data_IF_162054533463
#
_entry.id   IF_162054533463
#
_cell.length_a   1.000
_cell.length_b   1.000
_cell.length_c   1.000
_cell.angle_alpha   90.00
_cell.angle_beta   90.00
_cell.angle_gamma   90.00
#
_symmetry.space_group_name_H-M   'P 1'
#
loop_
_entity.id
_entity.type
_entity.pdbx_description
1 polymer ?
#
# COMPACT_ATOMS: atom_id res chain seq x y z
N UNK A 1 -15.16 -3.73 24.67
CA UNK A 1 -16.40 -2.95 25.12
C UNK A 1 -17.99 -3.00 24.25
N UNK A 2 -18.67 -3.06 24.59
CA UNK A 2 -20.29 -2.74 24.12
C UNK A 2 -20.08 -0.99 23.37
N UNK A 3 -19.98 -1.09 22.10
CA UNK A 3 -19.63 0.82 21.22
C UNK A 3 -20.99 1.47 21.44
N UNK A 4 -20.08 2.71 22.21
CA UNK A 4 -21.28 3.35 22.64
C UNK A 4 -21.83 4.78 21.58
N UNK A 5 -21.71 4.23 20.62
CA UNK A 5 -21.57 5.33 19.63
C UNK A 5 -22.50 4.84 18.37
N UNK A 6 -23.79 5.47 17.80
CA UNK A 6 -24.40 4.53 16.51
C UNK A 6 -23.01 4.45 15.09
N UNK A 7 -23.64 3.28 14.48
CA UNK A 7 -22.72 3.72 13.63
C UNK A 7 -22.23 4.50 12.56
N UNK A 8 -21.41 4.76 11.91
CA UNK A 8 -20.94 5.92 10.93
C UNK A 8 -21.66 5.57 9.35
N UNK A 9 -22.37 6.35 9.20
CA UNK A 9 -23.27 6.25 8.00
C UNK A 9 -22.45 6.23 6.39
N UNK A 10 -22.56 5.36 5.93
CA UNK A 10 -20.98 5.22 4.78
C UNK A 10 -21.96 4.87 3.28
N UNK A 11 -21.54 6.36 2.62
CA UNK A 11 -22.00 6.14 0.89
C UNK A 11 -21.02 5.53 0.21
N UNK A 12 -21.34 4.79 -0.72
CA UNK A 12 -20.41 4.42 -1.34
C UNK A 12 -20.22 4.91 -3.38
N UNK A 13 -19.64 5.78 -3.67
CA UNK A 13 -19.79 6.37 -4.54
C UNK A 13 -18.94 5.73 -5.61
N UNK A 14 -19.51 4.95 -6.68
CA UNK A 14 -19.15 4.12 -7.39
C UNK A 14 -19.37 2.93 -7.39
N UNK A 15 -19.96 2.23 -8.38
CA UNK A 15 -20.63 0.92 -8.45
C UNK A 15 -19.25 -0.05 -8.82
N UNK A 16 -18.20 0.08 -8.98
CA UNK A 16 -17.24 -0.93 -9.70
C UNK A 16 -17.56 -2.27 -8.65
N UNK A 17 -16.69 -3.43 -9.53
CA UNK A 17 -16.46 -4.98 -9.21
C UNK A 17 -16.05 -4.81 -7.50
N UNK A 18 -15.07 -3.45 -7.51
CA UNK A 18 -14.20 -3.62 -6.31
C UNK A 18 -14.94 -2.79 -4.99
N UNK A 19 -15.75 -2.12 -5.17
CA UNK A 19 -17.22 -1.41 -4.92
C UNK A 19 -17.84 -2.65 -4.07
N UNK A 20 -18.31 -3.66 -4.76
CA UNK A 20 -18.79 -5.14 -4.26
C UNK A 20 -18.15 -6.02 -3.19
N UNK A 21 -16.57 -6.13 -3.03
CA UNK A 21 -15.68 -6.26 -2.28
C UNK A 21 -15.67 -5.81 -0.88
N UNK A 22 -15.12 -4.02 -1.30
CA UNK A 22 -15.35 -3.42 0.01
C UNK A 22 -16.57 -3.23 0.67
N UNK A 23 -17.93 -3.30 -0.38
CA UNK A 23 -19.46 -3.23 0.77
C UNK A 23 -19.66 -4.88 1.55
N UNK A 24 -18.93 -5.88 1.11
CA UNK A 24 -18.83 -7.30 1.71
C UNK A 24 -18.15 -7.10 2.79
N UNK A 25 -16.94 -6.38 2.63
CA UNK A 25 -15.91 -6.52 3.83
C UNK A 25 -16.35 -5.51 4.99
N UNK A 26 -17.24 -4.47 3.89
CA UNK A 26 -17.63 -3.17 5.43
C UNK A 26 -19.00 -3.99 5.98
N UNK A 27 -19.46 -4.75 5.62
CA UNK A 27 -21.02 -5.16 6.18
C UNK A 27 -20.66 -6.03 7.91
N UNK A 28 -19.24 -7.01 7.57
CA UNK A 28 -19.75 -7.27 9.02
C UNK A 28 -19.01 -6.50 10.24
N UNK A 29 -18.72 -5.05 9.92
CA UNK A 29 -18.01 -4.12 10.63
C UNK A 29 -19.14 -3.45 11.47
N UNK A 30 -19.66 -3.20 12.88
CA UNK A 30 -20.36 -2.42 13.83
C UNK A 30 -20.20 -1.17 13.55
N UNK A 31 -19.12 -0.41 13.57
CA UNK A 31 -18.75 0.48 13.47
C UNK A 31 -19.22 1.34 12.18
N UNK A 32 -19.71 0.59 11.19
CA UNK A 32 -20.16 1.69 10.12
C UNK A 32 -21.40 0.88 9.55
N UNK A 33 -22.21 1.34 8.94
CA UNK A 33 -23.47 1.12 8.34
C UNK A 33 -23.37 2.13 6.94
N UNK A 34 -23.87 0.63 5.90
CA UNK A 34 -23.98 1.16 4.36
C UNK A 34 -25.49 1.25 4.19
N UNK A 35 -25.23 2.98 3.54
CA UNK A 35 -26.82 3.75 3.71
C UNK A 35 -27.03 4.40 2.41
N UNK A 36 -25.94 4.34 1.63
CA UNK A 36 -25.91 4.28 -0.10
C UNK A 36 -24.99 3.87 -0.52
N UNK A 37 -25.60 3.83 -1.73
CA UNK A 37 -24.38 3.42 -3.11
C UNK A 37 -24.72 4.55 -4.50
N UNK A 38 -24.29 4.98 -5.49
CA UNK A 38 -23.90 5.35 -6.17
C UNK A 38 -23.38 4.90 -7.40
N UNK A 39 -24.13 5.06 -8.55
CA UNK A 39 -23.59 4.71 -9.95
C UNK A 39 -24.18 4.26 -11.39
N UNK A 40 -24.07 4.68 -12.17
CA UNK A 40 -24.42 4.34 -13.57
C UNK A 40 -25.18 3.51 -14.07
N UNK A 41 -24.85 2.64 -13.62
CA UNK A 41 -25.65 1.18 -14.16
C UNK A 41 -26.08 0.28 -13.15
N UNK A 42 -27.80 0.03 -12.93
CA UNK A 42 -28.36 -0.16 -12.17
C UNK A 42 -27.78 -2.45 -11.76
N UNK A 43 -27.22 -2.36 -12.57
CA UNK A 43 -26.79 -4.05 -12.20
C UNK A 43 -25.45 -4.30 -11.85
N UNK A 44 -24.61 -2.78 -11.24
CA UNK A 44 -23.84 -2.95 -11.08
C UNK A 44 -24.15 -2.56 -9.32
N UNK A 45 -25.10 -1.45 -9.41
CA UNK A 45 -25.47 -0.64 -7.40
C UNK A 45 -25.84 -2.21 -7.25
N UNK A 46 -26.79 -2.67 -8.06
CA UNK A 46 -27.36 -4.21 -7.43
C UNK A 46 -26.27 -5.11 -6.60
N UNK A 47 -25.56 -5.47 -7.61
CA UNK A 47 -24.31 -6.28 -7.24
C UNK A 47 -23.61 -5.54 -5.54
N UNK A 48 -23.41 -4.69 -5.65
CA UNK A 48 -22.63 -3.92 -4.20
C UNK A 48 -23.78 -4.38 -3.42
N UNK A 49 -25.37 -3.87 -2.94
CA UNK A 49 -26.14 -3.83 -2.33
C UNK A 49 -26.29 -5.31 -2.02
N UNK A 50 -26.03 -6.28 -3.08
CA UNK A 50 -26.45 -8.04 -2.80
C UNK A 50 -25.09 -8.40 -1.87
N UNK A 51 -23.77 -7.71 -2.25
CA UNK A 51 -22.40 -8.27 -1.47
C UNK A 51 -22.42 -7.72 0.39
N UNK A 52 -23.48 -6.71 0.68
CA UNK A 52 -23.52 -5.71 1.44
C UNK A 52 -24.49 -6.92 2.34
N UNK A 53 -25.81 -6.99 1.51
CA UNK A 53 -27.13 -7.80 2.44
C UNK A 53 -27.15 -9.53 2.60
N UNK A 54 -26.32 -9.99 1.59
CA UNK A 54 -25.51 -11.35 2.20
C UNK A 54 -24.80 -11.30 3.49
N UNK A 55 -24.41 -10.02 3.81
CA UNK A 55 -23.56 -10.47 5.45
C UNK A 55 -24.61 -9.77 6.10
N UNK A 56 -25.12 -8.56 5.70
CA UNK A 56 -25.95 -8.05 7.11
C UNK A 56 -27.21 -7.91 6.55
N UNK A 57 -28.57 -8.57 7.01
CA UNK A 57 -29.65 -8.79 6.64
C UNK A 57 -30.51 -8.11 7.61
N UNK A 58 -30.12 -8.20 8.38
CA UNK A 58 -30.73 -6.87 9.78
C UNK A 58 -30.75 -5.60 9.92
N UNK A 59 -30.47 -4.72 8.55
CA UNK A 59 -30.77 -3.46 8.03
C UNK A 59 -31.29 -3.03 7.09
N UNK A 60 -31.92 -1.81 7.20
CA UNK A 60 -32.72 -1.14 5.93
C UNK A 60 -32.05 -0.98 4.21
N UNK A 61 -32.31 -1.33 3.73
CA UNK A 61 -31.99 -1.31 2.52
C UNK A 61 -31.34 -0.39 1.58
N UNK A 62 -30.23 0.00 1.82
CA UNK A 62 -29.37 1.81 1.41
C UNK A 62 -29.88 1.99 0.22
N UNK A 63 -29.71 3.57 0.01
CA UNK A 63 -30.75 4.29 -0.70
C UNK A 63 -29.51 3.69 -2.08
N UNK A 64 -30.34 4.16 -3.67
CA UNK A 64 -29.50 4.37 -4.30
C UNK A 64 -29.64 5.24 -5.31
N UNK A 65 -28.15 5.59 -5.55
CA UNK A 65 -28.24 7.04 -6.92
C UNK A 65 -27.21 6.91 -7.74
N UNK A 66 -28.13 7.57 -8.83
CA UNK A 66 -26.95 7.29 -10.34
C UNK A 66 -25.90 7.92 -10.24
N UNK A 67 -25.89 9.56 -9.80
CA UNK A 67 -24.39 9.91 -10.07
C UNK A 67 -23.79 9.93 -8.27
N UNK A 68 -22.63 10.07 -8.50
CA UNK A 68 -21.65 9.90 -7.01
C UNK A 68 -21.64 11.57 -6.05
N UNK A 69 -21.88 12.77 -6.93
CA UNK A 69 -22.58 14.16 -6.61
C UNK A 69 -23.84 13.74 -6.09
N UNK A 70 -24.48 13.06 -6.12
CA UNK A 70 -25.87 13.05 -5.50
C UNK A 70 -25.83 12.87 -4.37
N UNK A 71 -25.41 11.17 -4.02
CA UNK A 71 -24.71 10.67 -3.03
C UNK A 71 -24.23 11.17 -2.24
N UNK A 72 -22.58 12.35 -2.63
CA UNK A 72 -22.14 13.03 -1.47
C UNK A 72 -23.10 14.32 -0.74
N UNK A 73 -23.89 14.52 -1.72
CA UNK A 73 -25.01 15.56 -1.01
C UNK A 73 -25.57 15.00 0.19
N UNK A 74 -25.84 14.06 -0.21
CA UNK A 74 -27.06 13.13 0.98
C UNK A 74 -26.52 13.27 2.77
N UNK A 75 -27.22 14.07 2.97
CA UNK A 75 -26.80 15.42 4.98
C UNK A 75 -27.08 13.97 6.08
N UNK A 76 -27.71 12.93 5.22
CA UNK A 76 -27.53 11.29 6.32
C UNK A 76 -26.21 10.51 6.66
N UNK A 77 -25.22 10.93 5.27
CA UNK A 77 -23.70 9.92 4.86
C UNK A 77 -23.01 11.07 6.18
N UNK A 78 -22.56 10.35 6.71
CA UNK A 78 -21.05 10.96 7.37
C UNK A 78 -19.91 10.30 6.72
N UNK A 79 -19.59 9.13 6.28
CA UNK A 79 -18.11 8.64 5.55
C UNK A 79 -18.90 8.15 4.07
N UNK A 80 -18.19 8.78 3.00
CA UNK A 80 -17.78 8.24 1.83
C UNK A 80 -17.05 7.84 1.16
N UNK A 81 -17.00 6.69 0.85
CA UNK A 81 -15.77 5.55 0.11
C UNK A 81 -16.00 5.98 -1.39
N UNK A 82 -14.93 6.87 -2.04
CA UNK A 82 -14.88 6.81 -3.26
C UNK A 82 -14.33 5.54 -3.93
N UNK A 83 -14.91 5.08 -4.97
CA UNK A 83 -14.58 4.20 -5.61
C UNK A 83 -14.53 3.95 -7.23
N UNK A 84 -14.77 5.13 -7.52
CA UNK A 84 -14.96 5.91 -9.12
C UNK A 84 -13.68 5.58 -9.65
N UNK A 85 -13.51 5.77 -11.26
CA UNK A 85 -12.27 5.53 -11.97
C UNK A 85 -11.67 6.93 -11.36
N UNK A 86 -10.20 6.82 -11.31
CA UNK A 86 -9.27 7.70 -10.64
C UNK A 86 -9.03 9.30 -10.76
N UNK A 87 -9.25 9.62 -12.12
CA UNK A 87 -9.29 10.70 -12.50
C UNK A 87 -10.82 12.06 -11.56
N UNK A 88 -11.86 10.78 -11.43
CA UNK A 88 -12.73 11.40 -10.43
C UNK A 88 -12.30 11.80 -9.04
N UNK A 89 -11.32 11.35 -8.46
CA UNK A 89 -11.27 10.80 -6.96
C UNK A 89 -10.81 12.62 -6.80
N UNK A 90 -10.07 13.27 -7.03
CA UNK A 90 -9.69 14.60 -6.68
C UNK A 90 -11.05 15.33 -6.12
N UNK A 91 -11.70 15.62 -7.28
CA UNK A 91 -12.52 16.41 -7.56
C UNK A 91 -14.14 16.14 -7.32
N UNK A 92 -14.25 14.99 -6.80
CA UNK A 92 -15.32 14.22 -5.80
C UNK A 92 -15.10 14.10 -4.52
N UNK A 93 -13.62 13.82 -4.10
CA UNK A 93 -13.30 14.24 -2.76
C UNK A 93 -13.26 15.46 -2.12
N UNK A 94 -12.58 16.69 -3.21
CA UNK A 94 -12.95 18.02 -2.91
C UNK A 94 -14.82 18.36 -2.27
N UNK A 95 -15.91 18.04 -3.44
CA UNK A 95 -16.84 17.70 -2.80
C UNK A 95 -16.95 17.33 -1.55
N UNK A 96 -16.93 16.05 -1.52
CA UNK A 96 -17.03 15.43 -0.07
C UNK A 96 -16.90 16.03 1.15
N UNK A 97 -15.74 16.68 0.79
CA UNK A 97 -14.92 17.32 2.20
C UNK A 97 -15.57 18.84 2.29
N UNK A 98 -15.86 19.05 1.41
CA UNK A 98 -17.16 20.30 1.48
C UNK A 98 -18.59 20.82 1.93
N UNK A 99 -18.91 19.08 1.46
CA UNK A 99 -19.77 18.66 2.57
C UNK A 99 -19.90 18.48 4.31
N UNK A 100 -18.62 18.12 4.32
CA UNK A 100 -18.17 17.63 5.86
C UNK A 100 -17.88 15.86 5.85
N UNK A 101 -17.88 15.42 4.95
CA UNK A 101 -18.04 13.82 4.71
C UNK A 101 -16.69 13.83 5.41
N UNK A 102 -16.18 12.38 5.73
CA UNK A 102 -15.29 11.93 5.95
C UNK A 102 -14.87 10.84 4.73
N UNK A 103 -13.63 10.51 4.72
CA UNK A 103 -13.66 10.48 2.81
C UNK A 103 -12.32 9.36 3.23
N UNK A 104 -12.54 8.20 2.64
CA UNK A 104 -11.94 7.26 2.23
C UNK A 104 -11.66 6.86 0.83
N UNK A 105 -10.75 7.26 0.36
CA UNK A 105 -10.46 7.63 -1.01
C UNK A 105 -9.55 6.31 -1.76
N UNK A 106 -10.50 5.42 -2.74
CA UNK A 106 -9.70 4.26 -3.74
C UNK A 106 -8.41 4.90 -3.85
N UNK A 107 -7.42 3.78 -3.78
CA UNK A 107 -5.76 3.95 -4.63
C UNK A 107 -5.87 4.48 -5.55
N UNK A 108 -5.22 5.23 -6.87
CA UNK A 108 -4.53 5.65 -5.92
C UNK A 108 -4.58 7.40 -5.24
N UNK A 109 -5.94 7.94 -4.81
CA UNK A 109 -6.43 8.34 -3.85
C UNK A 109 -6.65 10.19 -4.84
N UNK A 110 -5.46 9.77 -6.15
CA UNK A 110 -5.68 10.87 -7.40
C UNK A 110 -5.14 10.81 -8.28
N UNK A 111 -4.87 11.31 -9.43
CA UNK A 111 -3.98 10.99 -10.64
C UNK A 111 -2.44 11.79 -10.39
N UNK A 112 -2.92 12.52 -9.58
CA UNK A 112 -1.41 13.61 -9.14
C UNK A 112 -1.38 14.03 -7.35
N UNK A 113 -0.22 13.81 -7.24
CA UNK A 113 0.11 14.16 -5.93
C UNK A 113 0.23 15.37 -5.10
N UNK A 114 0.07 16.50 -6.19
CA UNK A 114 -0.21 17.61 -5.66
C UNK A 114 -1.90 18.03 -5.48
N UNK A 115 -2.54 17.32 -6.56
CA UNK A 115 -4.16 16.94 -6.42
C UNK A 115 -4.41 16.17 -5.11
N UNK A 116 -3.85 15.33 -4.87
CA UNK A 116 -4.33 15.00 -3.31
C UNK A 116 -3.60 15.62 -2.36
N UNK A 117 -2.56 16.10 -2.67
CA UNK A 117 -2.29 16.63 -1.67
C UNK A 117 -2.94 18.32 -0.96
N UNK A 118 -3.68 18.50 -2.11
CA UNK A 118 -4.74 19.86 -1.72
C UNK A 118 -6.27 19.36 -0.97
N UNK A 119 -6.45 17.41 -1.88
CA UNK A 119 -7.72 17.09 -0.92
C UNK A 119 -7.31 17.32 1.10
N UNK A 120 -5.60 16.78 1.07
CA UNK A 120 -5.36 16.44 2.21
C UNK A 120 -5.38 18.13 2.91
N UNK A 121 -5.22 19.06 2.76
CA UNK A 121 -4.97 20.10 3.13
C UNK A 121 -6.75 20.40 3.50
N UNK A 122 -7.30 20.73 2.57
CA UNK A 122 -8.82 20.58 2.51
C UNK A 122 -9.77 19.88 3.81
N UNK A 123 -9.10 18.63 3.83
CA UNK A 123 -9.62 17.49 4.75
C UNK A 123 -8.91 18.07 6.22
N UNK A 124 -7.79 18.68 6.53
CA UNK A 124 -7.45 19.46 7.62
C UNK A 124 -8.22 20.51 8.43
N UNK A 125 -8.57 21.69 7.05
CA UNK A 125 -9.14 22.42 6.98
C UNK A 125 -10.74 22.69 7.66
N UNK A 126 -11.27 21.37 7.33
CA UNK A 126 -12.67 21.07 7.29
C UNK A 126 -13.00 20.06 8.48
N UNK A 127 -11.43 19.65 9.26
CA UNK A 127 -11.53 18.60 10.53
C UNK A 127 -12.24 17.03 10.17
N UNK A 128 -11.39 16.61 9.04
CA UNK A 128 -11.82 15.60 8.59
C UNK A 128 -11.06 14.57 8.32
N UNK A 129 -11.42 13.33 8.88
CA UNK A 129 -10.82 12.29 8.41
C UNK A 129 -10.32 11.92 6.75
N UNK A 130 -9.32 11.81 6.09
CA UNK A 130 -9.01 11.35 4.55
C UNK A 130 -7.84 9.91 4.87
N UNK A 131 -8.64 9.27 4.04
CA UNK A 131 -7.21 8.27 3.84
C UNK A 131 -7.70 7.85 2.34
N UNK A 132 -6.44 7.13 1.95
CA UNK A 132 -6.40 5.97 0.96
C UNK A 132 -6.58 5.22 1.03
N UNK A 133 -6.94 4.24 0.40
CA UNK A 133 -6.92 2.24 0.54
C UNK A 133 -6.10 1.96 -0.20
N UNK A 134 -4.33 2.12 0.53
CA UNK A 134 -3.52 1.39 0.59
C UNK A 134 -3.11 0.35 1.58
N UNK A 135 -3.61 -0.70 1.15
CA UNK A 135 -3.96 -1.73 1.99
C UNK A 135 -2.33 -2.96 2.33
N UNK A 136 -1.56 -2.75 1.89
CA UNK A 136 -0.35 -3.85 1.92
C UNK A 136 0.26 -3.52 3.17
N UNK A 137 0.74 -2.52 3.82
CA UNK A 137 1.22 -1.84 4.92
C UNK A 137 0.37 -3.11 6.32
N UNK A 138 -1.18 -3.65 5.91
CA UNK A 138 -1.70 -4.29 6.65
C UNK A 138 -1.72 -5.82 6.44
N UNK A 139 -0.91 -6.47 5.43
CA UNK A 139 -0.40 -7.85 5.50
C UNK A 139 0.96 -8.00 6.43
N UNK A 140 0.36 -8.82 7.05
CA UNK A 140 1.64 -9.37 8.17
C UNK A 140 2.50 -9.69 7.65
N UNK A 141 2.92 -10.09 6.65
CA UNK A 141 4.42 -10.55 6.02
C UNK A 141 4.74 -9.17 5.47
N UNK A 142 4.27 -8.07 5.07
CA UNK A 142 5.08 -6.80 4.63
C UNK A 142 5.40 -5.88 6.18
N UNK A 143 4.71 -5.81 7.09
CA UNK A 143 5.10 -5.37 8.29
C UNK A 143 6.38 -6.27 9.21
N UNK A 144 6.13 -7.64 8.78
CA UNK A 144 7.58 -8.63 9.73
C UNK A 144 8.58 -8.43 8.67
N UNK A 145 8.32 -8.08 7.43
CA UNK A 145 9.79 -7.80 6.52
C UNK A 145 10.26 -6.46 7.37
N UNK A 146 9.59 -5.57 7.30
CA UNK A 146 9.66 -4.00 7.66
C UNK A 146 10.91 -4.58 9.28
N UNK A 147 10.14 -5.00 9.96
CA UNK A 147 10.28 -5.26 11.38
C UNK A 147 12.00 -5.73 11.14
N UNK A 148 11.97 -7.02 10.53
CA UNK A 148 13.35 -7.69 9.71
C UNK A 148 14.63 -6.57 9.06
N UNK A 149 13.64 -5.85 8.28
CA UNK A 149 14.95 -4.69 7.61
C UNK A 149 15.57 -3.23 9.20
N UNK A 150 14.39 -3.46 9.33
CA UNK A 150 14.68 -2.13 10.76
C UNK A 150 15.36 -2.62 12.07
N UNK A 151 15.11 -3.98 12.13
CA UNK A 151 16.41 -4.10 13.14
C UNK A 151 17.52 -5.37 12.73
N UNK A 152 18.04 -4.83 10.80
CA UNK A 152 19.28 -5.48 10.43
C UNK A 152 19.41 -6.77 10.98
N UNK A 153 18.48 -8.20 10.84
CA UNK A 153 18.58 -9.35 11.17
C UNK A 153 19.55 -9.97 10.33
N UNK A 154 19.69 -9.50 9.57
CA UNK A 154 20.03 -10.23 7.83
C UNK A 154 21.20 -9.01 7.53
N UNK A 155 21.75 -8.10 8.38
CA UNK A 155 22.31 -7.15 7.95
C UNK A 155 21.64 -5.99 7.43
N UNK A 156 22.95 -4.89 6.73
CA UNK A 156 22.27 -3.97 5.98
C UNK A 156 21.61 -4.74 4.38
N UNK A 157 20.38 -3.72 4.10
CA UNK A 157 19.92 -4.14 2.93
C UNK A 157 21.15 -3.37 1.70
N UNK A 158 21.29 -4.22 0.39
CA UNK A 158 22.29 -4.20 -0.69
C UNK A 158 21.21 -3.64 -1.73
N UNK A 159 20.32 -4.26 -1.77
CA UNK A 159 19.10 -4.08 -3.30
C UNK A 159 18.21 -5.02 -2.90
N UNK A 160 17.16 -4.28 -3.63
CA UNK A 160 15.59 -4.91 -3.92
C UNK A 160 15.36 -5.02 -4.72
N UNK A 161 14.60 -5.94 -5.35
CA UNK A 161 13.37 -5.93 -6.82
C UNK A 161 11.59 -5.88 -5.70
N UNK A 162 11.30 -5.46 -6.76
CA UNK A 162 9.51 -5.32 -6.67
C UNK A 162 8.88 -5.55 -8.22
N UNK A 163 8.46 -6.93 -8.48
CA UNK A 163 8.01 -7.51 -9.42
C UNK A 163 6.75 -7.92 -9.72
N UNK A 164 6.47 -7.36 -10.60
CA UNK A 164 4.37 -7.38 -11.07
C UNK A 164 4.41 -7.94 -12.13
N UNK A 165 3.66 -9.10 -12.73
CA UNK A 165 3.50 -9.63 -14.12
C UNK A 165 1.88 -9.97 -14.12
N UNK A 166 1.10 -9.12 -14.23
CA UNK A 166 -0.37 -9.70 -14.04
C UNK A 166 -1.25 -9.66 -15.63
N UNK A 167 -1.98 -10.20 -15.59
CA UNK A 167 -2.69 -10.51 -16.45
C UNK A 167 -3.49 -9.46 -17.25
N UNK A 168 -3.57 -9.37 -18.69
CA UNK A 168 -3.70 -8.10 -18.98
C UNK A 168 -5.15 -7.63 -18.99
N UNK A 169 -5.31 -6.16 -18.80
CA UNK A 169 -6.63 -5.59 -18.93
C UNK A 169 -7.09 -5.81 -20.29
N UNK A 170 -8.37 -5.91 -20.33
CA UNK A 170 -9.08 -5.89 -21.37
C UNK A 170 -8.70 -4.65 -22.33
N UNK A 171 -8.81 -4.90 -23.48
CA UNK A 171 -9.14 -3.53 -24.86
C UNK A 171 -10.00 -3.09 -24.68
N UNK A 172 -9.63 -1.44 -24.64
CA UNK A 172 -10.83 -0.17 -24.86
C UNK A 172 -11.33 -0.40 -22.86
N UNK A 173 -10.62 -1.08 -22.03
CA UNK A 173 -10.98 -0.62 -20.62
C UNK A 173 -10.23 0.71 -20.38
N UNK A 174 -10.61 1.58 -19.47
CA UNK A 174 -10.71 3.42 -19.01
C UNK A 174 -9.20 2.82 -18.37
N UNK A 175 -8.41 1.91 -17.93
CA UNK A 175 -7.15 1.50 -17.38
C UNK A 175 -5.94 2.01 -18.40
N UNK A 176 -6.17 1.56 -19.91
CA UNK A 176 -5.41 1.96 -20.79
C UNK A 176 -5.54 3.67 -21.36
N UNK A 177 -6.83 4.51 -20.68
CA UNK A 177 -6.56 5.72 -20.81
C UNK A 177 -5.74 6.67 -19.58
N UNK A 178 -4.75 7.27 -20.03
CA UNK A 178 -3.43 7.73 -18.99
C UNK A 178 -4.37 8.63 -18.65
N UNK A 179 -5.35 9.63 -18.97
CA UNK A 179 -6.32 10.41 -18.62
C UNK A 179 -7.18 10.42 -17.54
N UNK A 180 -7.69 9.37 -17.51
CA UNK A 180 -8.40 8.64 -16.33
C UNK A 180 -7.84 7.39 -15.16
N UNK A 181 -6.65 6.62 -15.76
CA UNK A 181 -6.09 6.10 -15.04
C UNK A 181 -4.67 6.37 -14.64
N UNK A 182 -3.71 7.46 -14.70
CA UNK A 182 -2.66 7.73 -15.08
C UNK A 182 -1.57 6.60 -15.44
N UNK A 183 -1.90 5.22 -15.90
CA UNK A 183 -1.15 4.23 -16.16
C UNK A 183 -0.91 3.75 -15.13
N UNK A 184 0.18 2.43 -14.93
CA UNK A 184 0.40 1.39 -14.50
C UNK A 184 1.13 1.95 -13.07
N UNK A 185 1.84 2.39 -13.22
CA UNK A 185 2.48 2.51 -11.85
C UNK A 185 1.77 3.97 -10.97
N UNK A 186 1.09 4.77 -11.65
CA UNK A 186 -0.09 5.10 -10.81
C UNK A 186 -0.95 4.52 -10.23
N UNK A 187 -1.72 3.92 -11.25
CA UNK A 187 -2.97 3.03 -10.86
C UNK A 187 -2.81 1.79 -9.94
N UNK A 188 -1.76 1.02 -10.21
CA UNK A 188 -1.28 -0.18 -9.80
C UNK A 188 0.17 -0.50 -9.08
N UNK A 189 1.18 0.75 -9.42
CA UNK A 189 2.39 0.57 -9.18
C UNK A 189 2.50 1.64 -7.38
N UNK A 190 1.54 2.28 -7.51
CA UNK A 190 1.31 3.13 -6.24
C UNK A 190 1.49 1.85 -4.79
N UNK A 191 1.23 1.59 -4.80
CA UNK A 191 1.44 -0.09 -3.85
C UNK A 191 2.36 -0.59 -3.20
N UNK A 192 3.28 -0.75 -4.69
CA UNK A 192 4.46 -1.06 -4.68
C UNK A 192 5.73 0.04 -4.20
N UNK A 193 4.89 1.04 -4.47
CA UNK A 193 6.22 1.90 -3.86
C UNK A 193 5.79 2.57 -2.42
N UNK A 194 4.53 2.43 -2.34
CA UNK A 194 4.42 2.26 -0.67
C UNK A 194 4.98 1.74 0.16
N UNK A 195 5.02 0.26 -0.19
CA UNK A 195 5.92 -0.76 0.45
C UNK A 195 7.15 -0.42 0.06
N UNK A 196 8.03 0.06 -0.79
CA UNK A 196 9.20 -0.02 -1.12
C UNK A 196 9.72 1.67 -0.07
N UNK A 197 8.37 2.42 -0.12
CA UNK A 197 9.34 4.00 1.06
C UNK A 197 9.10 3.40 2.22
N UNK A 198 8.46 2.35 2.53
CA UNK A 198 8.00 1.93 4.11
C UNK A 198 8.96 1.28 4.55
N UNK A 199 9.49 0.18 3.70
CA UNK A 199 10.90 -0.57 3.88
C UNK A 199 12.55 0.06 3.80
N UNK A 200 12.61 0.88 2.94
CA UNK A 200 13.56 1.38 2.83
C UNK A 200 13.51 2.87 2.97
N UNK A 201 12.60 3.71 3.22
CA UNK A 201 12.60 5.33 3.32
C UNK A 201 12.62 6.24 2.34
N UNK A 202 12.81 7.24 2.37
CA UNK A 202 12.39 8.29 1.03
C UNK A 202 13.39 8.11 0.31
N UNK A 203 12.73 8.24 -1.15
CA UNK A 203 13.68 8.42 -2.58
C UNK A 203 14.44 9.78 -2.10
N UNK A 204 15.65 8.99 -2.90
CA UNK A 204 16.20 10.31 -3.57
C UNK A 204 16.94 10.71 -4.85
N UNK A 205 16.50 9.45 -5.42
CA UNK A 205 16.41 9.75 -7.02
C UNK A 205 15.49 8.03 -7.42
N UNK A 206 15.07 9.20 -8.62
CA UNK A 206 13.76 7.95 -9.26
C UNK A 206 13.87 8.11 -10.73
N UNK A 207 13.65 7.17 -11.45
CA UNK A 207 13.92 6.87 -13.01
C UNK A 207 13.26 6.02 -13.38
N UNK A 208 12.11 6.11 -14.49
CA UNK A 208 11.26 5.16 -14.91
C UNK A 208 11.49 4.81 -16.68
N UNK A 209 10.99 4.07 -17.18
CA UNK A 209 10.92 3.35 -18.43
C UNK A 209 9.45 2.87 -18.59
N UNK A 210 9.28 2.99 -20.05
CA UNK A 210 8.16 2.36 -20.31
C UNK A 210 8.21 1.76 -21.71
N UNK A 211 7.51 0.41 -21.87
CA UNK A 211 7.48 -0.15 -23.50
C UNK A 211 5.81 0.64 -23.68
N UNK A 212 5.94 0.65 -24.78
CA UNK A 212 4.88 1.28 -26.00
C UNK A 212 4.21 0.40 -26.86
N UNK A 213 3.17 -0.68 -26.61
CA UNK A 213 2.63 -1.16 -27.48
C UNK A 213 2.43 -0.81 -29.15
N UNK A 214 2.59 -1.36 -30.28
CA UNK A 214 1.99 -0.67 -31.77
C UNK A 214 0.35 -0.32 -31.60
N UNK A 215 -0.31 -0.30 -30.66
CA UNK A 215 -1.86 0.02 -29.98
C UNK A 215 -1.71 1.08 -29.34
N UNK A 216 -0.78 1.44 -28.84
CA UNK A 216 -0.07 3.05 -27.70
C UNK A 216 -0.45 2.60 -26.93
N UNK A 217 -0.66 1.70 -26.17
CA UNK A 217 -1.06 0.88 -24.50
C UNK A 217 1.02 0.53 -24.10
N UNK A 218 0.74 1.28 -22.84
CA UNK A 218 2.00 1.05 -22.00
C UNK A 218 1.56 -0.34 -21.51
N UNK A 219 1.97 -1.74 -22.10
CA UNK A 219 1.87 -2.90 -21.09
C UNK A 219 2.88 -3.03 -20.24
N UNK A 220 3.86 -2.36 -20.19
CA UNK A 220 5.02 -2.99 -19.21
C UNK A 220 6.04 -1.33 -18.88
N UNK A 221 6.11 -1.25 -17.60
CA UNK A 221 6.70 0.06 -16.91
C UNK A 221 7.99 -0.69 -15.92
N UNK A 222 8.90 0.17 -15.97
CA UNK A 222 10.11 -0.44 -15.49
C UNK A 222 10.69 1.20 -14.41
N UNK A 223 11.16 0.71 -13.21
CA UNK A 223 11.89 1.90 -12.48
C UNK A 223 13.12 1.99 -11.48
N UNK A 224 13.80 2.30 -11.39
CA UNK A 224 14.90 2.37 -10.32
C UNK A 224 15.08 3.50 -9.53
N UNK A 225 14.73 3.12 -7.81
CA UNK A 225 14.67 4.23 -7.26
C UNK A 225 15.65 3.86 -6.33
N UNK A 226 16.54 5.15 -6.16
CA UNK A 226 17.27 4.95 -4.95
C UNK A 226 16.82 5.76 -3.62
N UNK A 227 16.72 4.91 -2.16
CA UNK A 227 16.24 5.35 -1.31
C UNK A 227 17.48 5.84 -0.02
N UNK A 228 17.29 6.66 0.78
CA UNK A 228 17.72 6.88 1.72
C UNK A 228 17.46 5.81 2.96
N UNK A 229 18.10 5.01 3.55
CA UNK A 229 17.49 3.78 4.36
C UNK A 229 17.01 4.51 5.64
N UNK A 230 15.73 4.09 5.92
CA UNK A 230 15.24 4.87 7.34
C UNK A 230 16.08 4.30 8.40
N UNK A 231 16.54 2.97 8.40
CA UNK A 231 17.46 2.18 9.36
C UNK A 231 18.51 2.57 10.61
N UNK A 232 18.82 4.23 9.94
CA UNK A 232 19.57 4.59 11.14
C UNK A 232 19.32 5.80 12.00
N UNK A 233 17.88 6.00 11.82
CA UNK A 233 17.78 7.23 13.00
C UNK A 233 17.48 6.90 14.77
N UNK A 234 17.21 5.78 14.53
CA UNK A 234 16.20 5.43 15.46
C UNK A 234 17.82 4.86 16.93
N UNK A 235 18.76 4.33 16.21
CA UNK A 235 19.78 3.70 17.05
C UNK A 235 20.83 4.59 17.40
N UNK A 236 21.37 5.75 16.98
CA UNK A 236 22.56 6.09 16.96
C UNK A 236 22.21 7.96 17.67
N UNK A 237 22.09 7.48 19.22
CA UNK A 237 22.90 8.67 19.85
C UNK A 237 24.43 9.03 19.17
N UNK A 238 24.23 10.42 19.01
CA UNK A 238 25.42 10.96 18.30
C UNK A 238 26.93 11.11 19.02
N UNK A 239 27.23 9.39 18.99
CA UNK A 239 28.51 9.69 19.04
C UNK A 239 29.50 10.53 18.14
N UNK A 240 29.77 11.55 18.30
CA UNK A 240 30.49 12.69 17.76
C UNK A 240 32.11 12.07 17.35
N UNK A 241 32.23 11.46 16.72
CA UNK A 241 33.23 10.42 16.44
C UNK A 241 33.82 11.30 15.14
N UNK A 242 34.91 12.13 14.79
CA UNK A 242 35.50 12.59 13.55
C UNK A 242 35.99 11.90 12.92
N UNK A 243 35.62 11.13 11.99
CA UNK A 243 36.58 9.84 10.79
C UNK A 243 36.25 10.71 9.70
N UNK A 244 37.71 11.35 9.06
CA UNK A 244 38.18 11.49 7.97
C UNK A 244 38.50 10.26 6.71
N UNK A 245 37.01 9.55 6.62
CA UNK A 245 37.16 8.70 5.56
C UNK A 245 35.51 8.73 5.17
N UNK A 246 35.07 10.41 4.65
CA UNK A 246 33.50 10.58 4.21
C UNK A 246 33.14 9.68 2.53
N UNK A 247 33.82 9.07 2.55
CA UNK A 247 33.88 8.52 1.16
C UNK A 247 32.93 6.66 0.93
N UNK A 248 33.55 6.14 2.24
CA UNK A 248 33.43 5.30 2.10
C UNK A 248 31.98 4.78 3.04
N UNK A 249 31.63 5.63 3.85
CA UNK A 249 30.67 5.45 5.13
C UNK A 249 29.34 6.25 4.52
N UNK A 250 29.42 6.69 3.16
CA UNK A 250 28.27 7.08 2.36
C UNK A 250 27.06 6.26 1.52
N UNK A 251 28.12 4.96 1.30
CA UNK A 251 28.08 4.01 0.40
C UNK A 251 26.62 2.96 1.09
N UNK A 252 26.56 3.75 2.33
CA UNK A 252 25.67 2.28 3.67
C UNK A 252 24.13 3.59 3.66
N UNK A 253 24.39 4.61 3.18
CA UNK A 253 22.47 5.29 3.68
C UNK A 253 21.76 4.65 2.09
N UNK A 254 22.17 4.61 1.33
CA UNK A 254 21.77 4.40 -0.20
C UNK A 254 21.09 3.01 0.07
N UNK A 255 19.46 2.86 -0.49
CA UNK A 255 19.29 1.16 -0.81
C UNK A 255 18.97 1.84 -2.38
N UNK A 256 19.17 1.23 -3.62
CA UNK A 256 18.61 0.90 -5.03
C UNK A 256 17.73 -0.27 -5.03
N UNK A 257 16.56 0.14 -5.99
CA UNK A 257 15.20 -0.94 -5.71
C UNK A 257 14.86 -0.26 -6.96
N UNK A 258 14.34 -1.80 -7.62
CA UNK A 258 13.79 -1.87 -9.12
C UNK A 258 12.70 -2.70 -8.76
N UNK A 259 11.80 -1.26 -9.34
CA UNK A 259 9.98 -1.69 -9.63
C UNK A 259 9.82 -2.32 -10.91
N UNK A 260 9.22 -3.17 -11.50
CA UNK A 260 8.84 -3.88 -12.79
C UNK A 260 7.50 -4.11 -12.55
N UNK A 261 6.36 -3.51 -13.58
CA UNK A 261 4.66 -4.07 -13.41
C UNK A 261 4.43 -3.94 -15.08
N UNK A 262 3.68 -5.10 -15.42
CA UNK A 262 3.17 -5.47 -16.47
C UNK A 262 2.31 -6.09 -16.36
N UNK A 263 1.09 -5.77 -17.66
CA UNK A 263 -0.21 -6.11 -18.00
C UNK A 263 0.14 -6.98 -18.96
N UNK A 264 0.71 -7.86 -19.35
CA UNK A 264 1.10 -8.79 -20.14
C UNK A 264 1.07 -10.50 -20.24
N UNK A 265 0.05 -10.61 -18.91
CA UNK A 265 -0.04 -12.07 -18.75
C UNK A 265 -0.99 -12.99 -19.60
N UNK A 266 -1.12 -13.92 -20.44
CA UNK A 266 -2.34 -14.10 -20.99
C UNK A 266 -3.20 -14.91 -20.03
N UNK A 267 -4.51 -14.89 -20.41
CA UNK A 267 -5.47 -15.48 -19.03
C UNK A 267 -5.22 -16.86 -18.92
N UNK A 268 -4.37 -18.09 -19.47
CA UNK A 268 -4.28 -19.17 -19.32
C UNK A 268 -3.12 -19.73 -18.33
N UNK A 269 -1.67 -17.73 -18.38
CA UNK A 269 -0.78 -18.17 -17.74
C UNK A 269 -0.99 -17.33 -16.20
N UNK A 270 0.34 -17.78 -15.61
CA UNK A 270 -0.29 -17.40 -13.84
C UNK A 270 0.30 -16.51 -14.03
N UNK A 271 -0.38 -15.36 -13.01
CA UNK A 271 0.59 -14.01 -12.66
C UNK A 271 1.64 -14.56 -11.57
N UNK A 272 2.80 -13.39 -11.99
CA UNK A 272 3.89 -13.71 -11.07
C UNK A 272 3.99 -12.67 -10.67
N UNK A 273 3.90 -12.36 -9.39
CA UNK A 273 4.27 -11.47 -8.22
C UNK A 273 5.45 -11.79 -7.63
N UNK A 274 6.90 -11.20 -6.87
CA UNK A 274 7.73 -11.43 -6.29
C UNK A 274 8.43 -10.40 -6.03
N UNK A 275 9.09 -10.28 -4.34
CA UNK A 275 9.61 -8.75 -3.73
C UNK A 275 10.97 -9.74 -3.08
N UNK A 276 11.91 -9.08 -3.67
CA UNK A 276 13.11 -9.98 -3.29
C UNK A 276 13.84 -8.93 -2.57
N UNK A 277 14.41 -8.98 -1.18
CA UNK A 277 15.57 -8.08 -0.21
C UNK A 277 17.16 -8.57 -0.27
N UNK A 278 17.76 -8.12 -0.61
CA UNK A 278 19.30 -8.31 -0.59
C UNK A 278 19.65 -7.65 0.14
N UNK A 279 20.00 -8.77 1.96
CA UNK A 279 20.77 -7.87 3.09
C UNK A 279 22.29 -8.45 3.29
N UNK A 280 22.98 -8.29 3.71
CA UNK A 280 24.42 -8.26 3.58
C UNK A 280 25.12 -9.87 4.29
N UNK A 281 23.36 -10.58 4.89
CA UNK A 281 23.85 -11.92 5.44
C UNK A 281 22.88 -12.73 5.08
N UNK A 282 21.95 -12.32 4.03
CA UNK A 282 21.25 -13.24 3.39
C UNK A 282 19.97 -13.08 2.55
N UNK A 283 18.72 -13.42 2.22
CA UNK A 283 17.45 -12.72 1.36
C UNK A 283 16.75 -12.74 2.38
N UNK A 284 15.30 -12.18 1.61
CA UNK A 284 14.16 -11.93 1.84
C UNK A 284 13.26 -12.16 0.70
N UNK A 285 12.14 -13.00 0.59
CA UNK A 285 11.60 -13.39 -0.31
C UNK A 285 9.56 -13.62 -0.28
N UNK A 286 8.95 -12.28 -0.82
CA UNK A 286 7.79 -12.54 -0.94
C UNK A 286 6.83 -12.92 -1.81
N UNK A 287 6.20 -13.60 -1.58
CA UNK A 287 5.57 -14.12 -3.23
C UNK A 287 3.66 -13.58 -3.10
N UNK A 288 3.12 -13.04 -4.05
CA UNK A 288 2.08 -12.68 -4.62
C UNK A 288 1.83 -11.12 -4.19
N UNK A 289 0.64 -10.91 -5.33
CA UNK A 289 0.34 -8.92 -5.35
C UNK A 289 -0.09 -8.75 -3.51
N UNK A 290 -1.08 -9.90 -3.31
CA UNK A 290 -1.48 -9.59 -1.79
C UNK A 290 -0.59 -11.01 -1.47
N UNK A 291 0.72 -10.77 -0.72
CA UNK A 291 1.77 -11.17 0.17
C UNK A 291 1.45 -12.51 0.90
N UNK A 292 1.20 -13.73 0.58
CA UNK A 292 0.94 -15.36 0.64
C UNK A 292 2.46 -16.00 1.38
N UNK A 293 3.00 -15.99 1.30
CA UNK A 293 4.36 -16.70 1.49
C UNK A 293 5.38 -15.55 1.84
N UNK A 294 5.90 -15.68 2.76
CA UNK A 294 7.55 -15.91 2.74
C UNK A 294 8.71 -16.24 3.03
N UNK A 295 9.86 -16.58 2.62
CA UNK A 295 11.24 -16.84 2.36
C UNK A 295 11.94 -16.22 2.92
N UNK A 296 12.64 -16.36 4.05
CA UNK A 296 14.11 -16.18 4.54
C UNK A 296 15.35 -17.26 4.41
N UNK A 297 16.34 -16.54 3.99
CA UNK A 297 17.69 -17.13 3.81
C UNK A 297 18.86 -17.03 4.49
N UNK A 298 19.77 -17.60 4.61
CA UNK A 298 20.70 -16.70 5.28
C UNK A 298 21.41 -17.51 5.83
N UNK A 299 23.10 -17.03 6.24
CA UNK A 299 23.79 -17.19 7.15
C UNK A 299 24.04 -16.81 8.18
N UNK A 300 23.40 -16.68 9.42
CA UNK A 300 22.97 -16.34 10.51
C UNK A 300 24.23 -16.96 11.99
N UNK A 301 23.90 -16.19 12.62
CA UNK A 301 23.93 -16.76 14.24
C UNK A 301 23.09 -17.43 14.64
N UNK A 302 23.13 -18.22 15.77
CA UNK A 302 22.23 -19.01 16.43
C UNK A 302 21.08 -17.70 17.44
N UNK A 303 21.66 -16.91 17.59
CA UNK A 303 20.39 -15.48 18.23
C UNK A 303 20.08 -15.39 17.13
N UNK A 304 20.03 -14.42 15.57
CA UNK A 304 20.12 -14.38 14.92
C UNK A 304 18.75 -15.04 13.91
N UNK A 305 18.92 -16.17 14.02
CA UNK A 305 17.99 -17.53 14.10
C UNK A 305 16.92 -17.35 14.95
N UNK A 306 17.16 -17.92 16.02
CA UNK A 306 16.08 -17.94 16.86
C UNK A 306 15.39 -15.98 17.04
N UNK A 307 15.94 -15.04 16.90
CA UNK A 307 14.82 -13.91 16.67
C UNK A 307 14.34 -13.90 15.48
N UNK A 308 14.02 -14.07 14.26
CA UNK A 308 13.63 -14.51 13.15
C UNK A 308 12.81 -15.53 13.69
N UNK A 309 12.88 -17.18 13.92
CA UNK A 309 12.01 -17.49 14.61
C UNK A 309 10.54 -16.94 15.38
N UNK A 310 11.18 -16.06 16.47
CA UNK A 310 10.07 -15.80 17.47
C UNK A 310 9.36 -15.19 17.05
N UNK A 311 10.32 -13.94 15.92
CA UNK A 311 9.00 -13.03 15.19
C UNK A 311 8.39 -14.02 14.11
N UNK A 312 8.66 -14.81 13.46
CA UNK A 312 7.50 -15.65 12.33
C UNK A 312 6.99 -16.47 12.94
N UNK A 313 6.77 -16.84 14.52
CA UNK A 313 5.65 -17.53 15.30
C UNK A 313 4.64 -16.64 15.38
N UNK A 314 5.04 -15.23 15.51
CA UNK A 314 3.81 -14.29 16.13
C UNK A 314 2.78 -14.23 15.10
N UNK A 315 3.50 -14.46 13.84
CA UNK A 315 2.39 -14.50 12.57
C UNK A 315 1.87 -14.92 12.29
N UNK A 316 -0.18 -14.38 12.56
CA UNK A 316 -1.07 -14.90 12.47
C UNK A 316 -1.31 -15.24 10.86
N UNK A 317 -1.44 -16.83 10.62
CA UNK A 317 -1.26 -17.70 9.08
C UNK A 317 -2.79 -17.66 8.84
N UNK A 318 -3.82 -17.58 9.44
CA UNK A 318 -5.06 -17.74 9.26
C UNK A 318 -6.02 -16.11 9.12
N UNK A 319 -7.19 -15.66 8.19
CA UNK A 319 -7.72 -14.50 8.81
C UNK A 319 -9.02 -14.64 9.86
N UNK A 320 -8.63 -14.66 11.49
CA UNK A 320 -9.93 -14.87 12.34
C UNK A 320 -11.06 -13.96 12.02
N UNK A 321 -12.30 -14.32 12.70
CA UNK A 321 -13.57 -13.42 12.40
C UNK A 321 -13.00 -11.94 12.93
N UNK A 322 -12.21 -11.66 13.62
CA UNK A 322 -11.81 -10.20 14.44
C UNK A 322 -10.35 -10.03 13.19
N UNK A 323 -9.91 -10.82 12.29
CA UNK A 323 -8.66 -10.12 11.45
C UNK A 323 -8.44 -9.03 11.26
N UNK A 324 -9.45 -8.04 10.76
CA UNK A 324 -9.19 -6.70 10.66
C UNK A 324 -8.90 -6.12 12.16
N UNK A 325 -9.51 -6.08 13.09
CA UNK A 325 -8.85 -5.74 14.45
C UNK A 325 -7.36 -6.24 14.82
N UNK A 326 -7.08 -7.19 14.57
CA UNK A 326 -5.89 -8.02 14.79
C UNK A 326 -4.94 -7.53 13.95
N UNK A 327 -4.86 -7.40 12.91
CA UNK A 327 -4.24 -6.71 11.25
C UNK A 327 -4.02 -5.50 12.20
N UNK A 328 -4.87 -4.61 12.43
CA UNK A 328 -4.56 -3.59 12.73
C UNK A 328 -3.82 -3.25 13.78
N UNK A 329 -4.72 -3.91 15.16
CA UNK A 329 -3.60 -4.07 16.34
C UNK A 329 -2.31 -4.39 16.38
N UNK A 330 -1.91 -5.62 15.52
CA UNK A 330 -0.58 -6.43 15.03
C UNK A 330 0.45 -4.55 14.32
N UNK A 331 -0.03 -4.58 13.20
CA UNK A 331 0.32 -3.21 12.84
C UNK A 331 0.55 -2.39 13.88
N UNK A 332 0.17 -0.96 14.40
CA UNK A 332 -0.12 -0.49 15.68
C UNK A 332 0.79 -0.74 16.55
N UNK A 333 0.26 -2.21 17.20
CA UNK A 333 1.50 -2.32 18.61
C UNK A 333 2.83 -2.73 18.37
N UNK A 334 3.69 -1.84 16.73
CA UNK A 334 4.81 -2.17 16.76
C UNK A 334 5.66 -3.76 17.52
N UNK A 335 5.12 -4.68 17.45
CA UNK A 335 6.00 -6.52 17.73
C UNK A 335 6.52 -5.82 18.90
N UNK A 336 6.25 -5.81 20.21
CA UNK A 336 6.71 -5.43 21.26
C UNK A 336 8.00 -6.07 21.65
N UNK A 337 9.01 -5.56 21.31
CA UNK A 337 10.57 -6.36 21.40
C UNK A 337 11.07 -6.51 22.98
N UNK A 338 10.35 -7.60 23.42
CA UNK A 338 11.65 -8.04 24.45
C UNK A 338 12.60 -8.58 24.16
N UNK A 339 13.13 -8.42 22.97
CA UNK A 339 14.41 -8.92 21.63
C UNK A 339 15.17 -7.84 22.25
N UNK A 340 15.92 -8.16 23.66
CA UNK A 340 17.39 -7.47 23.18
C UNK A 340 18.34 -7.56 22.10
N UNK A 341 18.49 -6.04 21.37
CA UNK A 341 18.97 -6.33 20.16
C UNK A 341 20.60 -6.14 20.86
N UNK A 342 21.63 -7.25 20.59
CA UNK A 342 22.95 -6.64 21.02
C UNK A 342 23.89 -5.98 20.79
N UNK A 343 24.75 -5.27 21.93
CA UNK A 343 25.77 -4.28 21.79
C UNK A 343 27.24 -4.36 20.54
N UNK A 344 27.12 -3.72 19.91
CA UNK A 344 28.07 -3.84 19.19
C UNK A 344 29.28 -3.87 19.55
N UNK A 345 29.77 -4.74 20.42
CA UNK A 345 30.90 -4.97 21.24
C UNK A 345 31.44 -6.26 21.65
N UNK A 346 31.99 -7.53 21.02
CA UNK A 346 32.44 -8.38 20.95
C UNK A 346 33.35 -9.14 19.68
N UNK A 347 34.47 -8.80 19.08
CA UNK A 347 35.62 -9.36 18.01
C UNK A 347 35.63 -10.96 18.61
N UNK A 348 34.67 -11.98 18.78
CA UNK A 348 34.47 -13.04 18.73
C UNK A 348 34.52 -14.00 17.28
N UNK A 349 35.05 -15.01 16.84
CA UNK A 349 34.59 -15.68 15.59
C UNK A 349 33.27 -16.20 15.67
N UNK A 350 32.03 -15.32 15.42
CA UNK A 350 30.81 -15.94 15.96
C UNK A 350 30.33 -16.57 14.83
N UNK A 351 30.47 -17.96 14.96
CA UNK A 351 29.84 -18.76 13.81
C UNK A 351 28.45 -18.90 13.34
N UNK A 352 28.40 -18.59 11.89
CA UNK A 352 27.19 -18.46 11.00
C UNK A 352 27.14 -19.92 10.53
N UNK A 353 25.67 -20.51 10.73
CA UNK A 353 25.12 -21.69 10.18
C UNK A 353 23.84 -21.06 8.79
N UNK A 354 23.92 -21.92 8.38
CA UNK A 354 23.01 -21.88 6.66
C UNK A 354 21.51 -21.53 7.58
N UNK A 355 20.65 -20.90 6.99
CA UNK A 355 19.21 -20.78 7.82
C UNK A 355 18.35 -20.69 6.78
N UNK A 356 17.09 -21.32 6.59
CA UNK A 356 16.41 -21.12 5.55
C UNK A 356 14.64 -21.39 6.41
N UNK A 357 13.83 -20.71 6.69
CA UNK A 357 12.70 -20.69 7.09
C UNK A 357 11.33 -20.22 6.26
N UNK A 358 10.50 -21.00 5.86
CA UNK A 358 9.01 -20.24 4.98
C UNK A 358 7.77 -20.09 5.78
N UNK A 359 7.30 -19.23 5.76
CA UNK A 359 5.99 -18.41 6.43
C UNK A 359 4.71 -18.37 5.36
N UNK A 360 4.08 -19.13 5.47
CA UNK A 360 2.69 -19.22 4.27
C UNK A 360 1.59 -19.04 5.13
N UNK A 361 0.84 -17.56 4.39
CA UNK A 361 -0.53 -17.64 4.67
C UNK A 361 -1.53 -18.22 3.85
N UNK A 362 -2.27 -19.10 4.61
CA UNK A 362 -3.49 -19.37 4.23
C UNK A 362 -4.68 -18.23 3.79
N UNK A 363 -5.53 -19.06 2.29
CA UNK A 363 -6.71 -17.95 2.51
C UNK A 363 -6.71 -16.39 1.40
N UNK A 364 -6.03 -16.11 0.46
CA UNK A 364 -5.49 -14.73 0.18
C UNK A 364 -6.58 -14.12 0.47
N UNK A 365 -8.45 -14.72 -0.07
CA UNK A 365 -9.03 -13.49 -0.18
C UNK A 365 -9.69 -13.07 1.05
N UNK A 366 -9.30 -14.41 2.35
CA UNK A 366 -9.95 -13.31 3.99
C UNK A 366 -8.86 -12.90 4.20
N UNK A 367 -7.61 -13.12 4.22
CA UNK A 367 -6.54 -11.91 4.05
C UNK A 367 -6.86 -10.72 3.09
N UNK A 368 -7.35 -10.80 1.86
CA UNK A 368 -7.08 -9.24 1.32
C UNK A 368 -8.62 -8.91 2.02
N UNK A 369 -9.85 -9.08 2.28
CA UNK A 369 -10.74 -8.40 3.36
C UNK A 369 -10.20 -7.98 4.75
N UNK A 370 -9.49 -8.81 5.23
CA UNK A 370 -9.01 -8.72 6.91
C UNK A 370 -8.22 -7.55 6.63
N UNK A 371 -7.64 -7.12 5.86
CA UNK A 371 -6.70 -6.07 5.50
C UNK A 371 -7.53 -4.45 4.82
N UNK A 372 -8.80 -4.95 4.34
CA UNK A 372 -9.84 -3.47 4.22
C UNK A 372 -9.95 -3.44 5.20
N UNK A 373 -10.59 -4.82 6.17
CA UNK A 373 -11.61 -4.27 7.59
C UNK A 373 -10.37 -3.43 8.00
N UNK A 374 -8.81 -3.95 8.21
CA UNK A 374 -8.57 -2.98 9.07
C UNK A 374 -8.22 -1.09 9.37
N UNK A 375 -8.34 -1.06 7.63
CA UNK A 375 -8.14 -0.06 6.95
C UNK A 375 -9.25 0.64 7.68
N UNK A 376 -10.87 0.45 7.43
CA UNK A 376 -11.76 0.90 7.76
C UNK A 376 -11.77 1.17 8.96
N UNK A 377 -11.26 -0.06 10.18
CA UNK A 377 -11.25 0.25 11.35
C UNK A 377 -10.15 1.46 11.86
N UNK A 378 -8.94 1.79 10.85
CA UNK A 378 -8.17 2.36 10.80
C UNK A 378 -8.49 3.79 11.08
N UNK A 379 -9.14 4.15 9.55
CA UNK A 379 -10.14 5.24 9.30
C UNK A 379 -11.11 5.79 10.51
N UNK A 380 -11.90 4.65 10.72
CA UNK A 380 -12.59 4.60 12.39
C UNK A 380 -11.98 5.46 13.74
N UNK A 381 -10.68 5.05 13.68
CA UNK A 381 -10.27 5.31 14.47
C UNK A 381 -9.48 6.95 14.85
N UNK A 382 -9.19 7.29 13.31
CA UNK A 382 -8.91 8.62 12.68
C UNK A 382 -9.77 9.87 12.91
N UNK A 383 -11.24 9.04 12.84
CA UNK A 383 -12.50 9.99 13.14
C UNK A 383 -12.65 10.15 14.77
N UNK A 384 -12.29 9.02 15.18
CA UNK A 384 -12.38 9.74 16.94
C UNK A 384 -11.64 9.54 17.65
N UNK A 385 -10.33 9.70 17.54
CA UNK A 385 -8.53 10.28 18.39
C UNK A 385 -8.11 11.25 17.01
N UNK A 386 -8.11 12.30 17.38
CA UNK A 386 -7.70 13.56 16.83
C UNK A 386 -5.95 13.01 16.95
N UNK A 387 -5.50 12.33 17.83
CA UNK A 387 -3.50 12.52 18.29
C UNK A 387 -3.63 11.32 16.68
N UNK A 388 -4.24 10.49 16.32
CA UNK A 388 -4.46 9.26 15.21
C UNK A 388 -4.37 9.34 14.05
N UNK A 389 -3.19 9.40 12.98
CA UNK A 389 -3.25 9.67 12.11
C UNK A 389 -3.41 8.69 11.02
N UNK A 390 -3.47 7.39 11.22
CA UNK A 390 -3.38 6.39 10.48
C UNK A 390 -2.35 5.75 10.42
N UNK A 391 -2.56 4.16 9.96
CA UNK A 391 -0.87 3.61 9.96
C UNK A 391 -0.58 4.03 8.50
N UNK A 392 -1.43 3.91 7.53
CA UNK A 392 -0.82 4.58 6.31
C UNK A 392 -1.50 6.06 6.59
N UNK A 393 -1.26 7.19 6.56
CA UNK A 393 -0.82 8.65 6.71
C UNK A 393 -1.49 9.17 5.08
N UNK A 394 -2.16 10.17 5.33
CA UNK A 394 -2.58 11.20 3.90
C UNK A 394 -0.86 11.61 3.96
N UNK A 395 -0.49 11.91 4.59
CA UNK A 395 1.24 12.48 3.91
C UNK A 395 2.24 11.58 3.37
N UNK A 396 1.47 10.33 3.54
CA UNK A 396 2.26 9.02 2.96
C UNK A 396 2.10 8.39 1.78
N UNK A 397 0.35 8.65 1.34
CA UNK A 397 -0.49 8.50 0.68
C UNK A 397 0.08 9.47 -1.01
N UNK A 398 0.37 10.68 -0.04
CA UNK A 398 0.69 12.19 -1.30
C UNK A 398 1.99 11.61 -1.73
N UNK A 399 3.62 11.11 -0.69
CA UNK A 399 4.62 10.98 -0.98
C UNK A 399 4.92 9.61 -2.48
N UNK A 400 4.24 8.47 -1.58
CA UNK A 400 3.85 7.32 -2.56
C UNK A 400 3.33 7.77 -3.89
N UNK A 401 2.24 8.20 -4.25
CA UNK A 401 1.78 8.51 -5.56
C UNK A 401 2.72 9.78 -6.40
N UNK A 402 3.57 10.62 -5.20
CA UNK A 402 4.78 11.44 -6.06
C UNK A 402 5.87 10.88 -6.31
N UNK A 403 6.01 9.74 -5.53
CA UNK A 403 7.56 8.72 -6.26
C UNK A 403 6.80 8.04 -7.43
N UNK A 404 5.75 7.29 -7.22
CA UNK A 404 5.36 6.63 -8.53
C UNK A 404 5.15 7.87 -10.24
N UNK A 405 4.83 9.14 -9.92
CA UNK A 405 4.74 9.95 -10.76
C UNK A 405 6.04 10.48 -11.48
N UNK A 406 7.58 10.53 -10.37
CA UNK A 406 8.75 10.60 -10.57
C UNK A 406 9.15 9.36 -11.14
N UNK A 407 8.68 8.23 -11.00
CA UNK A 407 8.98 7.27 -11.91
C UNK A 407 8.41 7.12 -13.33
N UNK A 408 6.96 8.32 -13.26
CA UNK A 408 6.29 8.46 -14.84
C UNK A 408 7.50 8.18 -16.16
N UNK A 409 7.40 7.35 -17.14
CA UNK A 409 8.51 7.51 -17.94
C UNK A 409 9.26 8.70 -18.44
N UNK A 410 10.52 8.91 -18.21
CA UNK A 410 11.19 9.66 -19.02
C UNK A 410 11.83 9.33 -19.97
N UNK A 411 11.98 8.16 -20.61
CA UNK A 411 12.30 7.29 -21.95
C UNK A 411 11.43 6.53 -22.13
N UNK A 412 10.83 6.76 -23.18
CA UNK A 412 10.01 5.61 -23.47
C UNK A 412 10.87 5.17 -24.79
N UNK A 413 10.16 3.45 -24.84
CA UNK A 413 10.90 2.88 -25.98
C UNK A 413 9.83 2.48 -26.93
N UNK A 414 9.49 2.06 -28.32
CA UNK A 414 8.39 1.87 -29.66
C UNK A 414 8.98 0.48 -29.80
N UNK A 415 7.68 -0.43 -30.10
CA UNK A 415 8.29 -1.37 -30.55
C UNK A 415 8.59 -1.20 -32.14
N UNK A 416 8.78 -0.38 -32.60
CA UNK A 416 8.79 0.03 -34.03
C UNK A 416 10.11 0.68 -34.08
N UNK A 417 11.09 1.13 -33.02
CA UNK A 417 12.35 0.97 -32.80
C UNK A 417 13.05 2.72 -32.78
N UNK A 418 11.76 3.67 -32.95
CA UNK A 418 12.13 5.05 -32.86
C UNK A 418 12.11 5.69 -31.41
N UNK A 419 13.46 5.77 -30.58
CA UNK A 419 13.48 6.70 -29.13
C UNK A 419 12.87 7.95 -29.17
N UNK A 420 11.73 8.21 -28.61
CA UNK A 420 11.53 9.46 -28.43
C UNK A 420 12.77 10.39 -26.74
N UNK A 421 13.29 11.10 -27.10
CA UNK A 421 13.56 11.35 -25.98
C UNK A 421 13.06 12.96 -25.38
N UNK A 422 12.26 12.55 -24.37
CA UNK A 422 11.60 14.12 -23.23
C UNK A 422 12.36 14.11 -22.19
N UNK A 423 13.44 15.10 -22.34
CA UNK A 423 14.31 15.25 -21.05
C UNK A 423 13.53 16.58 -20.50
N UNK A 424 13.15 16.19 -19.41
CA UNK A 424 12.76 17.12 -18.45
C UNK A 424 13.92 16.48 -17.19
N UNK A 425 15.05 16.77 -16.78
CA UNK A 425 15.07 16.83 -15.74
C UNK A 425 14.27 17.71 -14.55
N UNK A 426 12.93 17.38 -13.69
CA UNK A 426 13.05 17.49 -12.31
C UNK A 426 14.36 17.44 -11.09
N UNK A 427 15.11 18.09 -11.13
CA UNK A 427 15.80 18.14 -10.07
C UNK A 427 15.46 18.69 -8.59
N UNK A 428 14.61 17.47 -7.31
CA UNK A 428 14.13 18.14 -6.30
C UNK A 428 15.52 19.00 -5.78
N UNK A 429 14.87 19.54 -5.36
CA UNK A 429 16.07 21.13 -4.43
C UNK A 429 15.67 20.15 -2.52
#
# INVERSE_FOLDING_TARGET
MPYPLPPYRVGIAGAGAFAAFLAGALAPLPEFQLIAVAGRTDEKRQRVLASYRHRRSDVAAPREYREAAELIRDPDIDVVILTTPPHLHAPLGELALMQGKHLLLEKPGALTSAALKDNVRLAAKQQRALAVNLVLRYNPLVEVVEWMLRHHLLGRVHHASLHNAAHRVAAGHWFWNREQSGGIFIEHGVHFFEVGRHWFGEPEDARGFAVTEANGEQSRVWASVIHRSCTRQDHVQEAQVPTKRAGAELLHEYVPVQYYHGFTMEADAPESTQWEVHCAQGRIVLEGWIPQRLYVEGMLTAEQAEQIDALLDTVPTQPAADAGERVRAWAASRLSPNVSVPDRASSSFVSRLPYRRTLSLVDRQGWYEAMAQARFLDLCRMIQDPNWSGLVTPDDAVSDLALAEACMASEVWQEDGVRSSSSNQTRLL
#
